data_IF_113111493093
#
_entry.id   IF_113111493093
#
_cell.length_a   1.000
_cell.length_b   1.000
_cell.length_c   1.000
_cell.angle_alpha   90.00
_cell.angle_beta   90.00
_cell.angle_gamma   90.00
#
_symmetry.space_group_name_H-M   'P 1'
#
loop_
_entity.id
_entity.type
_entity.pdbx_description
1 polymer ?
#
# COMPACT_ATOMS: atom_id res chain seq x y z
N UNK A 1 -11.82 -6.15 -18.15
CA UNK A 1 -11.66 -5.80 -16.75
C UNK A 1 -12.38 -4.97 -16.08
N UNK A 2 -12.99 -5.45 -15.03
CA UNK A 2 -14.35 -4.80 -14.42
C UNK A 2 -13.44 -3.29 -13.73
N UNK A 3 -14.45 -2.68 -13.42
CA UNK A 3 -14.17 -1.33 -13.03
C UNK A 3 -13.28 -1.39 -11.54
N UNK A 4 -13.65 -2.07 -10.67
CA UNK A 4 -12.71 -2.18 -9.88
C UNK A 4 -11.85 -2.57 -9.84
N UNK A 5 -11.24 -3.59 -10.90
CA UNK A 5 -10.29 -4.03 -10.82
C UNK A 5 -8.89 -2.73 -11.62
N UNK A 6 -9.66 -2.07 -12.56
CA UNK A 6 -9.29 -0.84 -13.14
C UNK A 6 -8.83 0.05 -11.79
N UNK A 7 -10.04 0.51 -11.31
CA UNK A 7 -9.44 1.50 -10.03
C UNK A 7 -8.48 0.92 -9.00
N UNK A 8 -8.40 -0.33 -8.61
CA UNK A 8 -7.38 -1.23 -7.83
C UNK A 8 -6.32 -0.60 -8.30
N UNK A 9 -5.70 -0.86 -9.52
CA UNK A 9 -4.49 -0.75 -10.11
C UNK A 9 -4.14 1.16 -9.98
N UNK A 10 -5.04 1.74 -10.50
CA UNK A 10 -4.50 3.21 -10.44
C UNK A 10 -4.14 3.63 -8.91
N UNK A 11 -4.86 3.22 -8.09
CA UNK A 11 -4.77 3.43 -6.54
C UNK A 11 -3.23 2.83 -6.19
N UNK A 12 -2.90 1.35 -6.17
CA UNK A 12 -1.87 1.58 -6.31
C UNK A 12 -0.52 1.59 -6.91
N UNK A 13 -0.75 2.07 -8.15
CA UNK A 13 0.30 3.16 -8.70
C UNK A 13 0.82 4.41 -8.01
N UNK A 14 -0.50 4.81 -7.55
CA UNK A 14 -0.07 5.83 -6.99
C UNK A 14 0.31 5.83 -5.54
N UNK A 15 0.00 4.79 -4.56
CA UNK A 15 0.46 4.18 -3.59
C UNK A 15 1.85 4.24 -3.79
N UNK A 16 2.57 3.79 -4.62
CA UNK A 16 3.95 3.60 -5.05
C UNK A 16 4.93 4.83 -4.96
N UNK A 17 3.96 5.60 -5.87
CA UNK A 17 4.65 7.05 -6.27
C UNK A 17 4.68 7.66 -5.22
N UNK A 18 3.91 7.49 -4.33
CA UNK A 18 4.00 8.39 -3.11
C UNK A 18 4.82 8.30 -2.04
N UNK A 19 5.08 6.80 -2.03
CA UNK A 19 6.20 5.98 -1.48
C UNK A 19 7.36 6.53 -1.55
N UNK A 20 7.66 6.13 -2.71
CA UNK A 20 8.64 6.75 -3.83
C UNK A 20 9.13 8.32 -3.52
N UNK A 21 8.33 9.16 -3.32
CA UNK A 21 8.26 10.43 -3.42
C UNK A 21 9.03 10.71 -1.67
N UNK A 22 8.17 10.26 -1.07
CA UNK A 22 9.13 10.65 0.41
C UNK A 22 10.27 9.77 0.57
N UNK A 23 10.53 8.56 0.16
CA UNK A 23 11.90 8.02 0.34
C UNK A 23 13.18 8.43 -0.22
N UNK A 24 12.43 8.57 -1.57
CA UNK A 24 13.44 9.48 -2.34
C UNK A 24 13.50 10.72 -2.58
N UNK A 25 12.48 11.49 -2.40
CA UNK A 25 12.68 13.28 -2.48
C UNK A 25 12.41 13.92 -1.09
N UNK A 26 11.85 13.21 -0.21
CA UNK A 26 11.53 13.54 1.50
C UNK A 26 13.03 13.29 2.23
N UNK A 27 13.48 11.98 1.64
CA UNK A 27 14.66 11.47 2.87
C UNK A 27 15.98 11.83 1.99
N UNK A 28 16.46 12.27 0.87
CA UNK A 28 17.15 13.20 0.14
C UNK A 28 17.23 14.65 0.97
N UNK A 29 16.61 15.62 0.58
CA UNK A 29 16.36 16.95 0.70
C UNK A 29 16.04 17.11 2.25
N UNK A 30 14.95 17.00 3.28
CA UNK A 30 15.24 16.94 4.89
C UNK A 30 15.73 16.26 5.73
N UNK A 31 16.87 15.27 4.68
CA UNK A 31 17.87 14.44 5.74
C UNK A 31 17.45 13.32 6.56
N UNK A 32 16.16 13.41 6.63
CA UNK A 32 15.65 12.07 7.91
C UNK A 32 13.77 12.39 8.00
N UNK A 33 13.51 10.78 7.77
CA UNK A 33 12.04 10.92 8.15
C UNK A 33 11.91 10.28 9.45
N UNK A 34 11.34 11.14 10.45
CA UNK A 34 10.62 11.18 11.79
C UNK A 34 11.96 12.23 12.93
N UNK A 35 12.49 13.03 12.23
CA UNK A 35 13.19 14.01 12.86
C UNK A 35 11.47 14.76 14.28
N UNK A 36 12.18 14.85 15.27
CA UNK A 36 11.39 14.85 16.52
C UNK A 36 11.76 16.82 16.04
N UNK A 37 9.84 17.04 16.48
CA UNK A 37 9.81 18.48 15.92
C UNK A 37 9.11 18.72 14.57
N UNK A 38 9.35 17.94 13.70
CA UNK A 38 8.63 18.22 12.16
C UNK A 38 7.87 17.24 12.04
N UNK A 39 6.75 18.23 12.32
CA UNK A 39 5.27 17.33 11.87
C UNK A 39 4.92 17.84 10.56
N UNK A 40 5.78 17.34 9.65
CA UNK A 40 5.58 17.73 8.46
C UNK A 40 4.83 17.10 7.64
N UNK A 41 3.94 17.77 6.41
CA UNK A 41 3.15 16.77 5.58
C UNK A 41 3.52 15.52 5.05
N UNK A 42 4.58 15.18 5.18
CA UNK A 42 5.31 13.86 5.00
C UNK A 42 4.49 13.03 6.45
N UNK A 43 3.80 13.11 7.37
CA UNK A 43 3.42 12.02 8.51
C UNK A 43 2.15 11.67 7.76
N UNK A 44 1.33 12.93 6.78
CA UNK A 44 0.03 12.52 6.59
C UNK A 44 0.25 11.63 4.99
N UNK A 45 1.26 11.93 4.54
CA UNK A 45 1.79 11.13 3.26
C UNK A 45 2.27 9.96 3.45
N UNK A 46 3.06 9.41 4.57
CA UNK A 46 3.47 8.07 4.48
C UNK A 46 1.97 7.72 4.78
N UNK A 47 0.94 8.08 5.76
CA UNK A 47 -0.20 7.03 6.57
C UNK A 47 -1.42 7.17 5.20
N UNK A 48 -1.50 8.11 4.75
CA UNK A 48 -2.32 8.03 3.52
C UNK A 48 -1.47 7.28 2.44
N UNK A 49 -0.43 7.15 1.89
CA UNK A 49 0.28 5.91 0.80
C UNK A 49 0.06 5.08 1.57
N UNK A 50 0.10 4.31 2.36
CA UNK A 50 0.39 3.46 3.39
C UNK A 50 -1.29 2.59 3.48
N UNK A 51 -2.33 3.57 3.80
CA UNK A 51 -3.57 2.86 3.48
C UNK A 51 -3.40 2.62 2.30
N UNK A 52 -3.24 3.71 1.29
CA UNK A 52 -3.55 3.33 -0.49
C UNK A 52 -2.91 2.03 -1.00
N UNK A 53 -1.55 1.78 -0.33
CA UNK A 53 -0.75 0.32 -0.66
C UNK A 53 -1.68 -0.80 -0.20
N UNK A 54 -2.42 -0.82 0.96
CA UNK A 54 -3.38 -1.59 0.93
C UNK A 54 -4.35 -1.99 0.54
N UNK A 55 -4.97 -0.98 0.32
CA UNK A 55 -6.44 -1.14 -0.47
C UNK A 55 -5.98 -0.99 -1.96
N UNK A 56 -5.50 -0.64 -2.47
CA UNK A 56 -5.11 -1.19 -3.84
C UNK A 56 -5.07 -1.91 -4.36
N UNK A 57 -4.06 -3.22 -4.26
CA UNK A 57 -4.28 -4.79 -4.25
C UNK A 57 -5.40 -5.50 -3.99
N UNK A 58 -5.78 -5.02 -2.56
CA UNK A 58 -6.72 -5.34 -2.72
C UNK A 58 -8.72 -5.30 -3.39
N UNK A 59 -8.63 -3.97 -3.81
CA UNK A 59 -9.37 -3.57 -4.93
C UNK A 59 -9.02 -4.39 -5.98
N UNK A 60 -8.08 -4.30 -6.38
CA UNK A 60 -7.60 -5.22 -7.72
C UNK A 60 -7.39 -6.43 -7.40
N UNK A 61 -7.14 -7.03 -6.79
CA UNK A 61 -7.15 -8.59 -6.63
C UNK A 61 -8.59 -9.33 -6.48
N UNK A 62 -9.16 -8.13 -5.39
CA UNK A 62 -10.57 -8.56 -4.89
C UNK A 62 -10.78 -10.05 -3.82
N UNK A 63 -10.09 -10.98 -4.15
CA UNK A 63 -10.13 -12.27 -3.42
C UNK A 63 -8.32 -12.05 -3.15
N UNK A 64 -8.01 -12.94 -1.46
CA UNK A 64 -6.90 -12.88 -1.26
C UNK A 64 -5.59 -13.72 -2.45
N UNK A 65 -4.73 -13.25 -2.17
CA UNK A 65 -3.43 -13.90 -3.20
C UNK A 65 -4.08 -15.56 -3.48
N UNK A 66 -4.15 -15.99 -4.27
CA UNK A 66 -4.26 -17.17 -4.18
C UNK A 66 -3.24 -18.40 -3.66
N UNK A 67 -1.78 -17.43 -3.39
CA UNK A 67 -0.86 -18.36 -2.55
C UNK A 67 -1.08 -18.49 -1.45
N UNK A 68 -1.75 -17.30 -0.30
CA UNK A 68 -2.31 -16.83 0.99
C UNK A 68 -3.55 -17.69 0.89
N UNK A 69 -4.29 -17.73 -0.09
CA UNK A 69 -5.54 -18.47 0.26
C UNK A 69 -5.76 -20.21 0.63
N UNK A 70 -4.63 -20.71 -0.34
CA UNK A 70 -3.84 -22.07 -0.28
C UNK A 70 -3.17 -22.11 1.28
N UNK A 71 -2.61 -21.29 1.54
CA UNK A 71 -1.48 -21.54 3.03
C UNK A 71 -2.79 -21.08 3.91
N UNK A 72 -4.06 -20.82 4.31
CA UNK A 72 -4.77 -20.45 4.72
C UNK A 72 -5.76 -22.02 5.29
N UNK A 73 -6.14 -22.35 4.05
CA UNK A 73 -6.40 -23.71 3.64
C UNK A 73 -5.93 -24.74 3.85
N UNK A 74 -5.01 -25.07 3.98
CA UNK A 74 -3.77 -26.16 4.07
C UNK A 74 -3.47 -26.23 5.99
N UNK A 75 -3.48 -24.87 6.50
CA UNK A 75 -3.58 -24.69 7.56
C UNK A 75 -4.57 -24.48 8.76
N UNK A 76 -5.71 -24.28 7.80
CA UNK A 76 -7.40 -24.49 8.91
C UNK A 76 -7.88 -25.81 8.65
N UNK A 77 -7.75 -26.12 7.34
CA UNK A 77 -8.52 -27.60 6.83
C UNK A 77 -9.75 -27.16 6.55
N UNK A 78 -10.51 -25.99 6.71
CA UNK A 78 -11.38 -25.07 5.89
C UNK A 78 -11.30 -24.77 4.78
N UNK A 79 -12.06 -24.89 3.24
CA UNK A 79 -11.98 -24.90 2.14
C UNK A 79 -12.73 -23.81 2.23
N UNK A 80 -12.47 -22.26 2.35
CA UNK A 80 -13.15 -20.93 2.16
C UNK A 80 -13.12 -20.56 0.62
#
# INVERSE_FOLDING_TARGET
>A
MKVKEGLGVVITVIAILLLLYELLYVSLTRGGIGVKDQVTTDAILISAGFLLILIGPWLWLGEVPVAIRKFVEARTGRRT
#
